data_IF_337203568634
#
_entry.id   IF_337203568634
#
_cell.length_a   1.000
_cell.length_b   1.000
_cell.length_c   1.000
_cell.angle_alpha   90.00
_cell.angle_beta   90.00
_cell.angle_gamma   90.00
#
_symmetry.space_group_name_H-M   'P 1'
#
loop_
_entity.id
_entity.type
_entity.pdbx_description
1 polymer ?
#
# COMPACT_ATOMS: atom_id res chain seq x y z
N UNK A 1 -15.57 25.16 -29.89
CA UNK A 1 -15.72 25.37 -28.01
C UNK A 1 -15.97 24.13 -27.46
N UNK A 2 -14.94 22.48 -27.77
CA UNK A 2 -15.59 21.30 -27.33
C UNK A 2 -14.36 20.39 -27.08
N UNK A 3 -12.86 21.29 -26.61
CA UNK A 3 -11.71 19.98 -26.42
C UNK A 3 -11.76 19.79 -24.61
N UNK A 4 -12.27 21.37 -23.75
CA UNK A 4 -11.43 21.23 -22.62
C UNK A 4 -12.46 19.94 -22.12
N UNK A 5 -13.90 19.98 -22.04
CA UNK A 5 -14.04 18.38 -21.46
C UNK A 5 -14.55 16.73 -21.80
N UNK A 6 -13.46 16.98 -22.96
CA UNK A 6 -12.61 15.28 -23.43
C UNK A 6 -12.15 15.12 -22.23
N UNK A 7 -11.14 15.70 -21.84
CA UNK A 7 -9.97 15.74 -21.24
C UNK A 7 -10.35 15.21 -19.52
N UNK A 8 -10.96 16.03 -19.25
CA UNK A 8 -11.69 15.83 -17.81
C UNK A 8 -12.17 14.36 -17.91
N UNK A 9 -13.34 14.63 -18.31
CA UNK A 9 -13.77 12.84 -19.03
C UNK A 9 -13.09 11.69 -19.07
N UNK A 10 -12.08 11.94 -19.89
CA UNK A 10 -10.90 10.71 -19.73
C UNK A 10 -10.31 10.63 -18.37
N UNK A 11 -9.96 11.74 -17.85
CA UNK A 11 -9.24 12.22 -16.21
C UNK A 11 -9.93 11.26 -15.02
N UNK A 12 -11.27 11.33 -15.43
CA UNK A 12 -12.97 10.88 -14.20
C UNK A 12 -13.00 8.97 -14.77
N UNK A 13 -12.16 9.36 -16.07
CA UNK A 13 -12.70 7.26 -16.22
C UNK A 13 -11.48 6.94 -15.83
N UNK A 14 -10.48 7.13 -15.91
CA UNK A 14 -8.64 6.85 -15.37
C UNK A 14 -9.11 6.50 -13.86
N UNK A 15 -9.69 7.36 -13.21
CA UNK A 15 -10.00 7.79 -11.77
C UNK A 15 -10.35 6.33 -11.64
N UNK A 16 -12.21 6.26 -11.95
CA UNK A 16 -12.67 5.59 -11.68
C UNK A 16 -12.41 3.72 -11.97
N UNK A 17 -11.36 3.73 -12.97
CA UNK A 17 -10.84 2.75 -13.30
C UNK A 17 -10.00 1.67 -11.89
N UNK A 18 -9.51 3.02 -12.08
CA UNK A 18 -8.06 2.90 -10.99
C UNK A 18 -8.54 2.67 -9.23
N UNK A 19 -9.96 3.15 -9.25
CA UNK A 19 -10.34 3.04 -7.97
C UNK A 19 -10.97 1.50 -7.82
N UNK A 20 -11.83 1.17 -9.49
CA UNK A 20 -12.39 -0.24 -9.20
C UNK A 20 -11.35 -1.32 -9.29
N UNK A 21 -9.98 -1.54 -9.71
CA UNK A 21 -8.87 -2.06 -9.44
C UNK A 21 -8.37 -2.18 -8.14
N UNK A 22 -8.40 -0.65 -7.29
CA UNK A 22 -7.63 -0.67 -6.11
C UNK A 22 -8.64 -1.77 -5.08
N UNK A 23 -10.07 -0.93 -5.11
CA UNK A 23 -10.78 -1.81 -4.43
C UNK A 23 -11.01 -3.17 -4.60
N UNK A 24 -10.82 -4.00 -5.81
CA UNK A 24 -10.61 -5.20 -5.93
C UNK A 24 -9.55 -5.59 -5.48
N UNK A 25 -8.29 -5.60 -5.79
CA UNK A 25 -7.16 -5.81 -5.14
C UNK A 25 -6.86 -5.71 -3.50
N UNK A 26 -7.75 -4.60 -2.67
CA UNK A 26 -7.72 -4.68 -1.12
C UNK A 26 -8.62 -5.58 -1.33
N UNK A 27 -9.64 -5.82 -1.90
CA UNK A 27 -10.87 -7.22 -1.03
C UNK A 27 -9.64 -8.71 -1.51
N UNK A 28 -9.15 -8.87 -2.26
CA UNK A 28 -8.72 -10.20 -2.76
C UNK A 28 -7.61 -9.97 -1.87
N UNK A 29 -6.51 -8.80 -1.20
CA UNK A 29 -5.25 -8.52 -0.24
C UNK A 29 -6.00 -9.35 1.16
N UNK A 30 -7.18 -8.73 1.33
CA UNK A 30 -7.99 -8.82 2.69
C UNK A 30 -8.32 -9.89 3.26
N UNK A 31 -9.09 -10.94 1.94
CA UNK A 31 -9.65 -11.84 1.41
C UNK A 31 -7.93 -13.06 1.80
N UNK A 32 -7.71 -13.19 1.33
CA UNK A 32 -6.06 -13.72 1.44
C UNK A 32 -5.31 -13.92 2.74
N UNK A 33 -5.51 -12.35 3.31
CA UNK A 33 -5.12 -12.27 5.20
C UNK A 33 -5.81 -12.78 5.84
N UNK A 34 -7.36 -12.56 5.74
CA UNK A 34 -8.13 -13.40 6.93
C UNK A 34 -7.99 -14.80 7.05
N UNK A 35 -7.63 -15.64 5.23
CA UNK A 35 -7.63 -17.12 5.52
C UNK A 35 -6.27 -17.54 6.36
N UNK A 36 -5.25 -16.65 6.51
CA UNK A 36 -4.34 -17.01 7.41
C UNK A 36 -4.02 -16.15 9.11
N UNK A 37 -5.00 -15.92 9.15
CA UNK A 37 -5.19 -15.04 10.56
C UNK A 37 -4.43 -13.71 11.01
N UNK A 38 -4.51 -12.83 9.36
CA UNK A 38 -3.85 -11.64 9.50
C UNK A 38 -2.10 -11.85 9.75
N UNK A 39 -1.75 -13.16 9.58
CA UNK A 39 -0.41 -13.36 9.35
C UNK A 39 0.29 -13.29 7.58
N UNK A 40 1.04 -11.99 7.55
CA UNK A 40 1.33 -11.06 6.59
C UNK A 40 2.48 -12.23 5.86
N UNK A 41 3.29 -12.92 6.77
CA UNK A 41 4.33 -13.42 6.55
C UNK A 41 4.15 -15.17 6.02
N UNK A 42 2.59 -15.12 6.69
CA UNK A 42 2.39 -16.58 6.07
C UNK A 42 1.77 -16.81 4.79
N UNK A 43 1.40 -15.62 4.77
CA UNK A 43 0.33 -15.32 3.36
C UNK A 43 1.50 -15.46 2.59
N UNK A 44 3.00 -14.74 2.60
CA UNK A 44 4.11 -14.56 1.32
C UNK A 44 4.42 -16.03 1.50
N UNK A 45 4.54 -16.72 2.53
CA UNK A 45 4.85 -18.21 2.97
C UNK A 45 3.59 -18.96 1.35
N UNK A 46 2.83 -18.89 1.84
CA UNK A 46 2.05 -19.81 0.93
C UNK A 46 2.17 -19.14 -0.09
N UNK A 47 2.46 -17.92 -0.54
CA UNK A 47 1.91 -17.52 -2.30
C UNK A 47 3.79 -18.44 -2.70
N UNK A 48 5.19 -18.10 -1.88
CA UNK A 48 6.40 -18.47 -2.49
C UNK A 48 6.13 -19.85 -2.16
N UNK A 49 5.31 -20.85 -1.57
CA UNK A 49 5.47 -22.24 -1.80
C UNK A 49 3.81 -22.41 -3.44
N UNK A 50 3.37 -22.02 -3.07
CA UNK A 50 2.30 -22.29 -4.65
C UNK A 50 3.31 -21.37 -5.44
N UNK A 51 3.96 -20.46 -5.92
CA UNK A 51 4.69 -20.25 -6.79
C UNK A 51 5.98 -20.99 -7.12
N UNK A 52 6.36 -21.96 -6.27
CA UNK A 52 7.00 -23.00 -6.06
C UNK A 52 9.10 -22.54 -5.81
N UNK A 53 8.92 -21.56 -5.74
CA UNK A 53 10.24 -20.42 -5.44
C UNK A 53 10.85 -21.38 -3.75
N UNK A 54 9.66 -21.86 -2.94
CA UNK A 54 10.34 -22.29 -1.17
C UNK A 54 9.78 -23.80 -1.20
N UNK A 55 10.45 -24.64 -0.61
CA UNK A 55 10.20 -25.64 -0.11
C UNK A 55 9.48 -26.07 1.19
N UNK A 56 9.09 -26.71 1.87
CA UNK A 56 8.76 -26.60 3.40
C UNK A 56 10.13 -26.56 3.97
N UNK A 57 10.57 -25.92 4.98
CA UNK A 57 12.03 -25.69 5.80
C UNK A 57 11.28 -26.44 7.40
N UNK A 58 12.46 -26.94 7.59
CA UNK A 58 12.10 -27.34 8.94
C UNK A 58 13.59 -27.59 9.49
N UNK A 59 13.87 -26.52 10.32
CA UNK A 59 15.31 -26.28 10.43
C UNK A 59 15.84 -24.84 11.70
N UNK A 60 16.33 -24.82 12.70
CA UNK A 60 16.74 -23.51 13.49
C UNK A 60 17.38 -22.38 12.43
N UNK A 61 17.92 -22.40 11.93
CA UNK A 61 18.46 -21.41 10.88
C UNK A 61 17.43 -20.75 10.56
N UNK A 62 15.69 -21.40 9.78
CA UNK A 62 14.96 -20.58 9.33
C UNK A 62 14.51 -19.28 10.81
N UNK A 63 14.88 -19.56 12.02
CA UNK A 63 14.33 -18.90 13.02
C UNK A 63 15.10 -17.26 13.02
N UNK A 64 16.38 -17.66 12.53
CA UNK A 64 17.50 -16.40 12.29
C UNK A 64 16.99 -15.70 11.05
N UNK A 65 16.89 -16.25 9.87
CA UNK A 65 16.34 -15.71 9.02
C UNK A 65 14.68 -14.80 9.24
N UNK A 66 14.02 -15.54 9.70
CA UNK A 66 13.11 -14.68 9.87
C UNK A 66 12.85 -13.41 10.97
N UNK A 67 13.66 -13.53 11.77
CA UNK A 67 13.83 -12.24 12.93
C UNK A 67 14.39 -11.35 12.02
N UNK A 68 15.76 -11.85 11.44
CA UNK A 68 15.80 -10.52 10.23
C UNK A 68 15.83 -10.24 9.20
N UNK A 69 14.60 -11.15 8.62
CA UNK A 69 13.62 -10.59 7.64
C UNK A 69 13.01 -9.74 8.35
N UNK A 70 12.41 -9.61 9.53
CA UNK A 70 11.34 -8.70 9.99
C UNK A 70 11.98 -7.61 10.47
N UNK A 71 13.55 -7.31 10.68
CA UNK A 71 13.91 -5.67 10.57
C UNK A 71 14.03 -5.24 9.62
N UNK A 72 14.38 -5.95 8.00
CA UNK A 72 14.10 -5.30 6.97
C UNK A 72 13.24 -4.73 6.01
N UNK A 73 11.91 -5.73 6.89
CA UNK A 73 10.21 -5.32 6.65
C UNK A 73 9.57 -3.77 7.51
N UNK A 74 10.64 -4.13 8.70
CA UNK A 74 10.13 -2.68 8.86
C UNK A 74 10.59 -1.32 9.29
N UNK A 75 11.77 -1.50 8.49
CA UNK A 75 12.87 -0.38 7.66
C UNK A 75 12.36 -0.12 6.53
N UNK A 76 11.48 -0.59 5.83
CA UNK A 76 11.31 -0.76 4.55
C UNK A 76 10.17 -0.21 4.89
N UNK A 77 9.22 -0.33 5.76
CA UNK A 77 7.91 0.28 6.27
C UNK A 77 7.75 1.67 6.32
N UNK A 78 8.78 2.14 7.67
CA UNK A 78 9.01 3.34 7.94
C UNK A 78 10.04 3.78 7.20
N UNK A 79 10.57 3.41 6.17
CA UNK A 79 10.83 4.60 5.27
C UNK A 79 9.77 4.91 4.14
N UNK A 80 8.73 3.96 3.90
CA UNK A 80 7.81 4.49 3.08
C UNK A 80 6.86 5.59 4.24
N UNK A 81 6.40 4.63 5.31
CA UNK A 81 5.56 5.63 5.99
C UNK A 81 6.10 7.46 6.76
N UNK A 82 7.08 7.33 6.91
CA UNK A 82 7.98 8.45 7.23
C UNK A 82 7.70 9.85 5.93
N UNK A 83 8.04 9.45 4.98
CA UNK A 83 8.03 10.67 3.85
C UNK A 83 6.12 10.75 3.80
N UNK A 84 5.58 9.66 3.44
CA UNK A 84 4.51 9.72 3.53
C UNK A 84 3.27 10.38 4.49
N UNK A 85 3.69 10.41 5.91
CA UNK A 85 3.16 10.92 6.54
C UNK A 85 3.39 12.34 6.69
N UNK A 86 5.38 13.06 6.35
CA UNK A 86 5.24 14.28 6.28
C UNK A 86 4.85 14.93 5.32
N UNK A 87 4.22 14.22 4.01
CA UNK A 87 3.36 14.89 3.09
C UNK A 87 1.92 15.19 3.45
N UNK A 88 1.56 14.40 4.34
CA UNK A 88 0.52 14.14 4.42
C UNK A 88 0.46 15.28 5.65
N UNK A 89 1.54 15.65 6.93
CA UNK A 89 1.10 16.92 7.49
C UNK A 89 1.48 18.13 6.73
N UNK A 90 2.12 18.28 6.00
CA UNK A 90 2.70 19.31 4.80
C UNK A 90 1.65 20.04 3.95
N UNK A 91 0.89 19.20 3.24
CA UNK A 91 -0.61 19.55 2.70
C UNK A 91 -1.66 20.30 3.68
N UNK A 92 -1.53 19.76 4.81
CA UNK A 92 -2.68 20.70 5.80
C UNK A 92 -2.91 21.51 6.43
N UNK A 93 -1.23 22.12 6.05
CA UNK A 93 -0.88 23.72 6.25
C UNK A 93 -1.16 24.40 5.21
N UNK A 94 -0.68 24.30 4.43
CA UNK A 94 -1.24 24.57 3.06
C UNK A 94 -3.16 25.07 2.90
N UNK A 95 -3.60 23.97 3.55
CA UNK A 95 -4.81 24.46 3.43
C UNK A 95 -5.39 25.48 4.59
N UNK A 96 -4.59 25.50 5.17
CA UNK A 96 -5.16 26.31 6.45
C UNK A 96 -4.67 27.59 6.20
N UNK A 97 -3.28 28.15 5.64
CA UNK A 97 -3.04 29.51 4.60
C UNK A 97 -3.53 29.82 3.84
N UNK A 98 -4.55 29.37 2.98
CA UNK A 98 -5.64 30.12 1.73
C UNK A 98 -7.06 30.56 2.77
N UNK A 99 -7.33 30.01 3.70
CA UNK A 99 -8.43 30.69 4.49
C UNK A 99 -8.10 32.13 5.17
N UNK A 100 -6.98 31.84 6.13
CA UNK A 100 -6.74 33.09 6.52
C UNK A 100 -6.47 34.53 5.86
N UNK A 101 -6.19 33.68 4.40
CA UNK A 101 -5.77 34.86 3.61
C UNK A 101 -6.89 35.43 2.61
N UNK A 102 -7.76 35.07 3.33
CA UNK A 102 -9.47 35.52 1.86
C UNK A 102 -10.50 36.11 2.86
N UNK A 103 -9.60 36.14 4.59
CA UNK A 103 -10.68 37.23 5.70
C UNK A 103 -9.97 38.13 5.89
N UNK A 104 -9.06 39.05 5.49
CA UNK A 104 -8.41 39.82 5.68
C UNK A 104 -8.50 40.86 4.41
#
# INVERSE_FOLDING_TARGET
MQSHDTNKALTYSMVAAGGIFGLWALAALIGGLHQVNWQVTELIRHYLVATGMIRPLHTLVDFYSHIKGIEYLICVAFFVAFPMFYKYVEKTDTRTRTTVQSKH
#
